data_IF_803791053796
#
_entry.id   IF_803791053796
#
_cell.length_a   1.000
_cell.length_b   1.000
_cell.length_c   1.000
_cell.angle_alpha   90.00
_cell.angle_beta   90.00
_cell.angle_gamma   90.00
#
_symmetry.space_group_name_H-M   'P 1'
#
loop_
_entity.id
_entity.type
_entity.pdbx_description
1 polymer ?
#
# COMPACT_ATOMS: atom_id res chain seq x y z
N UNK A 1 -6.56 -12.22 18.98
CA UNK A 1 -7.39 -11.68 18.74
C UNK A 1 -8.49 -12.77 18.59
N UNK A 2 -9.48 -12.86 18.69
CA UNK A 2 -10.51 -14.20 18.36
C UNK A 2 -10.80 -14.03 16.83
N UNK A 3 -10.08 -13.60 15.65
CA UNK A 3 -10.17 -13.70 14.31
C UNK A 3 -9.56 -14.79 13.92
N UNK A 4 -8.38 -15.12 14.79
CA UNK A 4 -7.40 -16.22 14.79
C UNK A 4 -7.90 -17.55 14.07
N UNK A 5 -9.02 -17.92 14.42
CA UNK A 5 -9.92 -19.51 14.55
C UNK A 5 -10.30 -18.82 12.95
N UNK A 6 -10.79 -17.76 12.42
CA UNK A 6 -11.56 -17.47 11.07
C UNK A 6 -10.17 -17.01 10.18
N UNK A 7 -8.85 -16.81 10.39
CA UNK A 7 -7.87 -16.61 9.74
C UNK A 7 -7.47 -18.19 9.51
N UNK A 8 -7.86 -19.50 9.77
CA UNK A 8 -7.14 -20.54 9.75
C UNK A 8 -8.28 -21.67 8.93
N UNK A 9 -9.56 -20.64 8.59
CA UNK A 9 -10.26 -21.06 7.91
C UNK A 9 -10.60 -20.45 6.42
N UNK A 10 -9.74 -19.66 6.01
CA UNK A 10 -9.30 -18.99 4.87
C UNK A 10 -9.89 -17.21 4.72
N UNK A 11 -10.67 -17.15 5.69
CA UNK A 11 -11.22 -15.62 5.72
C UNK A 11 -9.67 -14.59 5.59
N UNK A 12 -10.35 -13.92 4.95
CA UNK A 12 -9.30 -12.25 5.14
C UNK A 12 -9.92 -11.42 6.25
N UNK A 13 -8.81 -10.62 6.43
CA UNK A 13 -9.07 -9.02 7.86
C UNK A 13 -10.21 -8.62 7.21
N UNK A 14 -10.10 -8.36 6.01
CA UNK A 14 -11.28 -7.08 5.81
C UNK A 14 -12.62 -7.91 5.87
N UNK A 15 -12.32 -9.06 5.57
CA UNK A 15 -14.23 -9.97 5.40
C UNK A 15 -15.12 -9.31 6.94
N UNK A 16 -13.75 -9.29 7.87
CA UNK A 16 -14.40 -9.20 9.02
C UNK A 16 -14.19 -7.90 9.80
N UNK A 17 -13.56 -7.15 9.11
CA UNK A 17 -13.45 -5.76 10.11
C UNK A 17 -13.30 -4.86 9.18
N UNK A 18 -13.86 -4.75 7.87
CA UNK A 18 -14.29 -3.43 6.72
C UNK A 18 -15.32 -2.32 7.32
N UNK A 19 -15.84 -2.76 8.54
CA UNK A 19 -16.99 -1.27 9.22
C UNK A 19 -16.18 -1.32 10.32
N UNK A 20 -14.86 -1.84 10.64
CA UNK A 20 -14.70 -1.30 11.86
C UNK A 20 -13.22 -0.66 11.39
N UNK A 21 -12.73 -0.85 10.56
CA UNK A 21 -11.35 0.54 10.12
C UNK A 21 -11.49 1.80 10.95
N UNK A 22 -12.49 2.31 10.52
CA UNK A 22 -12.05 3.60 11.32
C UNK A 22 -11.80 3.99 12.25
N UNK A 23 -12.77 2.80 13.69
CA UNK A 23 -12.62 2.51 14.75
C UNK A 23 -11.23 2.23 15.26
N UNK A 24 -10.73 1.32 14.43
CA UNK A 24 -9.46 0.99 14.60
C UNK A 24 -8.19 1.87 14.22
N UNK A 25 -8.13 2.70 13.22
CA UNK A 25 -7.86 3.71 13.24
C UNK A 25 -7.54 4.88 14.15
N UNK A 26 -8.88 5.24 15.05
CA UNK A 26 -9.01 6.16 16.06
C UNK A 26 -8.90 5.50 17.37
N UNK A 27 -8.43 4.01 17.69
CA UNK A 27 -7.71 3.71 18.87
C UNK A 27 -6.07 4.00 18.58
N UNK A 28 -5.67 4.02 16.95
CA UNK A 28 -4.01 3.52 16.86
C UNK A 28 -3.70 5.36 17.22
N UNK A 29 -4.32 6.22 16.44
CA UNK A 29 -3.94 7.66 16.49
C UNK A 29 -4.28 8.08 18.34
N UNK A 30 -5.07 7.71 18.99
CA UNK A 30 -5.13 8.46 20.36
C UNK A 30 -4.14 7.85 21.20
N UNK A 31 -3.28 7.11 20.49
CA UNK A 31 -2.29 5.38 21.42
C UNK A 31 -3.02 5.26 22.62
N UNK A 32 -4.22 4.70 22.45
CA UNK A 32 -4.90 3.72 23.64
C UNK A 32 -4.61 2.19 22.90
N UNK A 33 -3.97 1.99 22.47
CA UNK A 33 -3.52 0.13 21.86
C UNK A 33 -1.76 -0.24 21.48
N UNK A 34 -1.82 0.86 20.36
CA UNK A 34 -0.75 0.15 19.75
C UNK A 34 0.37 1.19 19.26
N UNK A 35 0.27 2.36 19.32
CA UNK A 35 1.40 3.72 19.24
C UNK A 35 1.82 4.41 20.36
N UNK A 36 2.86 3.87 21.12
CA UNK A 36 3.13 4.88 21.84
C UNK A 36 3.62 5.88 21.90
N UNK A 37 3.78 6.83 20.62
CA UNK A 37 3.67 7.79 20.81
C UNK A 37 3.04 8.48 19.19
N UNK A 38 1.81 8.89 19.45
CA UNK A 38 0.67 9.30 18.49
C UNK A 38 0.73 10.61 18.40
N UNK A 39 1.20 10.98 17.00
CA UNK A 39 0.63 12.66 16.65
C UNK A 39 -0.45 12.78 17.20
N UNK A 40 -0.66 14.12 17.78
CA UNK A 40 -1.70 14.55 18.59
C UNK A 40 -2.44 15.65 17.19
N UNK A 41 -3.43 15.04 16.94
CA UNK A 41 -4.47 15.36 16.08
C UNK A 41 -4.59 14.80 14.62
N UNK A 42 -3.61 13.69 14.95
CA UNK A 42 -3.44 13.15 13.24
C UNK A 42 -5.00 12.27 12.95
N UNK A 43 -4.88 12.27 11.55
CA UNK A 43 -6.59 12.23 10.49
C UNK A 43 -6.55 10.23 11.25
N UNK A 44 -7.25 9.75 11.89
CA UNK A 44 -7.30 8.35 12.26
C UNK A 44 -7.63 7.38 10.87
N UNK A 45 -8.38 8.10 9.92
CA UNK A 45 -8.12 7.30 9.21
C UNK A 45 -8.39 8.14 7.65
N UNK A 46 -8.28 7.58 6.41
CA UNK A 46 -8.55 8.60 5.62
C UNK A 46 -9.44 7.69 4.27
N UNK A 47 -10.72 8.17 3.87
CA UNK A 47 -11.34 7.66 2.90
C UNK A 47 -10.83 7.45 1.31
N UNK A 48 -10.53 6.52 0.74
CA UNK A 48 -9.48 6.74 -0.59
C UNK A 48 -10.93 6.14 -1.72
N UNK A 49 -11.32 6.45 -2.62
CA UNK A 49 -11.90 5.98 -3.73
C UNK A 49 -10.41 5.10 -4.68
N UNK A 50 -10.74 4.24 -5.40
CA UNK A 50 -10.10 3.42 -5.81
C UNK A 50 -10.14 3.19 -7.63
N UNK A 51 -9.91 3.60 -8.62
CA UNK A 51 -10.66 3.25 -10.18
C UNK A 51 -9.37 2.76 -10.40
N UNK A 52 -9.51 1.80 -11.51
CA UNK A 52 -8.94 1.12 -12.22
C UNK A 52 -9.16 0.52 -13.53
N UNK A 53 -8.29 0.49 -14.72
CA UNK A 53 -8.69 0.28 -16.18
C UNK A 53 -7.06 -0.32 -16.69
N UNK A 54 -7.61 -0.95 -18.09
CA UNK A 54 -6.11 -1.21 -18.91
C UNK A 54 -6.64 -0.67 -20.53
N UNK A 55 -5.31 -1.24 -20.76
CA UNK A 55 -5.84 -0.89 -22.59
C UNK A 55 -4.85 -2.11 -23.26
N UNK A 56 -4.20 -3.32 -22.36
CA UNK A 56 -3.87 -4.43 -22.97
C UNK A 56 -2.23 -4.33 -23.16
N UNK A 57 -2.27 -3.06 -22.76
CA UNK A 57 -0.57 -2.91 -22.72
C UNK A 57 -0.49 -2.59 -21.24
N UNK A 58 -0.69 -1.42 -20.64
CA UNK A 58 -0.79 -0.33 -19.35
C UNK A 58 -1.83 -0.81 -18.56
N UNK A 59 -1.47 -1.00 -17.26
CA UNK A 59 -2.43 -0.65 -16.28
C UNK A 59 -2.63 0.98 -15.54
N UNK A 60 -3.60 1.59 -15.82
CA UNK A 60 -4.50 2.64 -14.92
C UNK A 60 -4.81 2.58 -13.65
N UNK A 61 -3.81 2.92 -12.34
CA UNK A 61 -4.81 2.75 -11.18
C UNK A 61 -5.02 4.72 -10.78
N UNK A 62 -5.99 4.71 -10.53
CA UNK A 62 -6.44 6.16 -9.90
C UNK A 62 -6.91 5.74 -8.60
N UNK A 63 -6.23 6.88 -7.72
CA UNK A 63 -6.44 7.01 -5.97
C UNK A 63 -6.81 8.42 -6.32
N UNK A 64 -7.95 8.66 -5.26
CA UNK A 64 -8.47 9.66 -5.11
C UNK A 64 -9.25 9.65 -3.80
N UNK A 65 -8.90 11.42 -3.13
CA UNK A 65 -9.38 11.50 -1.47
C UNK A 65 -9.41 12.81 -1.20
N UNK A 66 -9.84 13.28 -0.05
CA UNK A 66 -9.98 14.24 0.19
C UNK A 66 -9.02 14.34 1.24
N UNK A 67 -8.32 15.52 1.37
CA UNK A 67 -7.00 15.92 2.43
C UNK A 67 -7.43 15.60 3.19
N UNK A 68 -6.90 15.28 5.17
CA UNK A 68 -7.72 15.26 5.91
C UNK A 68 -6.93 16.69 6.48
N UNK A 69 -7.75 17.27 7.71
CA UNK A 69 -7.07 17.97 8.25
C UNK A 69 -5.73 18.08 9.25
N UNK A 70 -5.07 19.15 8.97
CA UNK A 70 -3.31 19.40 9.67
C UNK A 70 -3.45 18.76 10.53
N UNK A 71 -2.36 17.49 11.27
CA UNK A 71 -2.44 18.07 12.64
C UNK A 71 -1.70 18.48 13.50
N UNK A 72 -1.27 19.67 12.93
CA UNK A 72 -0.09 20.76 13.25
C UNK A 72 1.00 20.29 13.94
N UNK A 73 1.29 19.02 13.99
CA UNK A 73 2.80 18.67 14.18
C UNK A 73 3.61 18.59 13.51
N UNK A 74 5.01 19.21 13.98
CA UNK A 74 6.49 19.17 13.35
C UNK A 74 6.14 17.79 11.60
N UNK A 75 7.06 19.08 10.38
CA UNK A 75 6.78 18.12 9.51
C UNK A 75 8.07 17.10 9.94
N UNK A 76 7.72 15.90 9.36
CA UNK A 76 8.66 14.82 9.59
C UNK A 76 9.31 15.08 8.09
N UNK A 77 8.74 14.98 7.07
CA UNK A 77 9.49 15.03 5.40
C UNK A 77 8.87 16.52 4.81
N UNK A 78 9.93 17.72 5.33
CA UNK A 78 9.55 18.83 4.86
C UNK A 78 9.02 19.21 3.03
N UNK A 79 9.87 18.39 2.05
CA UNK A 79 9.58 18.34 0.93
C UNK A 79 8.21 17.55 0.38
N UNK A 80 7.89 16.35 0.82
CA UNK A 80 6.59 15.64 0.73
C UNK A 80 5.59 16.08 1.70
N UNK A 81 4.91 16.59 1.35
CA UNK A 81 3.18 16.53 2.19
C UNK A 81 2.63 15.35 1.65
N UNK A 82 2.73 14.96 1.06
CA UNK A 82 2.22 13.79 0.86
C UNK A 82 2.77 12.59 -0.49
N UNK A 83 2.64 11.36 0.35
CA UNK A 83 3.29 10.21 -0.56
C UNK A 83 2.06 9.01 -0.99
N UNK A 84 2.29 8.32 -1.92
CA UNK A 84 1.14 7.20 -1.84
C UNK A 84 1.92 6.25 -2.37
N UNK A 85 2.09 4.95 -1.88
CA UNK A 85 2.38 3.72 -2.87
C UNK A 85 1.42 2.83 -2.27
N UNK A 86 1.91 1.68 -3.64
CA UNK A 86 1.01 0.65 -3.72
C UNK A 86 1.49 -0.67 -3.71
N UNK A 87 1.00 -2.03 -3.62
CA UNK A 87 1.87 -3.56 -3.60
C UNK A 87 1.13 -4.07 -4.59
N UNK A 88 1.73 -5.20 -5.23
CA UNK A 88 0.98 -5.88 -5.90
C UNK A 88 1.59 -7.31 -5.06
N UNK A 89 0.99 -8.31 -5.31
CA UNK A 89 1.35 -9.79 -5.21
C UNK A 89 0.59 -10.88 -5.64
N UNK A 90 1.83 -11.46 -6.24
CA UNK A 90 0.91 -12.83 -7.33
C UNK A 90 0.77 -14.02 -6.99
N UNK A 91 0.21 -13.95 -5.62
CA UNK A 91 -0.51 -15.01 -4.45
C UNK A 91 0.43 -16.45 -4.34
N UNK A 92 1.99 -16.37 -4.12
CA UNK A 92 3.07 -16.64 -4.26
C UNK A 92 3.79 -16.89 -2.49
N UNK A 93 2.92 -15.77 -1.71
CA UNK A 93 3.16 -15.94 -0.59
C UNK A 93 2.25 -16.23 0.21
N UNK A 94 2.59 -17.36 1.35
CA UNK A 94 1.70 -17.77 2.29
C UNK A 94 0.52 -16.29 2.82
N UNK A 95 -0.28 -16.53 2.56
CA UNK A 95 -1.55 -15.17 3.75
C UNK A 95 -1.60 -14.07 3.15
N UNK A 96 -0.86 -14.22 2.18
CA UNK A 96 -0.85 -12.81 1.46
C UNK A 96 -2.41 -12.26 1.17
N UNK A 97 -3.15 -13.43 0.62
CA UNK A 97 -4.46 -13.54 0.02
C UNK A 97 -5.48 -12.93 1.62
N UNK A 98 -5.06 -13.89 2.60
CA UNK A 98 -5.61 -13.42 4.11
C UNK A 98 -5.37 -12.28 4.80
N UNK A 99 -3.94 -12.19 4.63
CA UNK A 99 -3.70 -10.79 5.64
C UNK A 99 -3.60 -9.15 4.43
N UNK A 100 -3.69 -9.21 3.43
CA UNK A 100 -3.16 -8.77 2.66
C UNK A 100 -1.54 -7.93 1.94
N UNK A 101 -1.27 -6.71 1.84
CA UNK A 101 -0.07 -6.06 1.56
C UNK A 101 0.31 -5.69 3.53
N UNK A 102 -0.68 -5.55 4.32
CA UNK A 102 -0.51 -5.49 5.63
C UNK A 102 0.64 -6.33 6.23
N UNK A 103 1.02 -7.39 5.99
CA UNK A 103 1.58 -8.15 6.63
C UNK A 103 2.94 -7.91 6.21
N UNK A 104 3.31 -7.23 5.09
CA UNK A 104 4.35 -6.58 4.73
C UNK A 104 5.03 -5.18 5.75
N UNK A 105 3.76 -4.93 6.55
CA UNK A 105 3.97 -3.53 7.21
C UNK A 105 3.98 -3.68 8.90
N UNK A 106 4.00 -5.03 9.14
CA UNK A 106 4.06 -5.65 10.56
C UNK A 106 5.18 -4.84 11.72
N UNK A 107 4.87 -5.35 12.99
CA UNK A 107 5.29 -4.71 14.41
C UNK A 107 6.85 -4.71 14.32
N UNK A 108 7.69 -5.17 13.50
CA UNK A 108 9.44 -5.26 13.76
C UNK A 108 9.65 -4.38 12.39
N UNK A 109 8.96 -3.88 11.16
CA UNK A 109 9.83 -3.17 10.32
C UNK A 109 10.69 -2.03 11.01
N UNK A 110 11.56 -1.45 10.42
CA UNK A 110 12.75 -0.40 10.92
C UNK A 110 12.04 0.28 11.72
N UNK A 111 10.67 1.51 11.43
CA UNK A 111 10.47 2.58 12.18
C UNK A 111 9.46 1.92 13.49
N UNK A 112 8.99 0.97 13.34
CA UNK A 112 8.30 0.74 14.69
C UNK A 112 8.85 0.67 16.31
N UNK A 113 7.85 0.93 16.78
CA UNK A 113 8.14 0.61 18.29
C UNK A 113 8.97 -0.45 18.68
N UNK A 114 10.40 -0.52 19.27
CA UNK A 114 11.18 -1.53 19.69
C UNK A 114 12.00 -2.68 17.90
N UNK A 115 11.66 -1.80 16.81
CA UNK A 115 12.82 -2.30 15.46
C UNK A 115 14.26 -1.82 16.10
N UNK A 116 14.78 -2.61 15.07
CA UNK A 116 16.34 -2.30 15.40
C UNK A 116 16.19 -1.40 13.62
N UNK A 117 16.72 0.09 13.62
CA UNK A 117 17.19 0.69 12.46
C UNK A 117 18.00 0.23 11.55
N UNK A 118 18.75 -1.07 11.73
CA UNK A 118 19.21 -1.46 10.46
C UNK A 118 18.39 -2.32 9.79
N UNK A 119 17.44 -3.20 10.29
CA UNK A 119 16.17 -4.20 9.43
C UNK A 119 15.46 -3.48 8.71
N UNK A 120 16.08 -4.80 7.80
CA UNK A 120 15.34 -4.69 6.38
C UNK A 120 14.23 -4.78 6.29
N UNK A 121 13.07 -4.39 5.19
CA UNK A 121 11.88 -4.61 5.44
C UNK A 121 11.88 -6.23 4.78
N UNK A 122 11.66 -7.24 5.67
CA UNK A 122 11.76 -9.04 5.49
C UNK A 122 10.29 -9.95 5.39
N UNK A 123 10.27 -10.37 3.73
CA UNK A 123 9.01 -11.11 3.87
C UNK A 123 9.47 -12.72 4.11
N UNK A 124 9.01 -13.42 5.51
CA UNK A 124 9.76 -14.95 5.27
C UNK A 124 9.35 -15.51 4.25
N UNK A 125 9.93 -15.92 3.95
CA UNK A 125 10.81 -16.91 2.62
C UNK A 125 10.59 -15.98 0.82
N UNK A 126 10.93 -14.81 1.62
CA UNK A 126 10.91 -14.09 0.18
C UNK A 126 12.40 -14.20 -0.45
N UNK A 127 11.89 -13.81 -2.30
CA UNK A 127 12.83 -14.23 -2.90
C UNK A 127 12.28 -13.75 -4.27
N UNK A 128 13.08 -13.06 -5.04
CA UNK A 128 12.52 -12.70 -6.33
C UNK A 128 12.44 -13.37 -6.94
N UNK A 129 13.65 -14.20 -7.32
CA UNK A 129 13.73 -15.03 -8.26
C UNK A 129 12.88 -16.32 -8.52
N UNK A 130 12.43 -16.38 -7.13
CA UNK A 130 10.83 -17.51 -7.04
C UNK A 130 9.54 -17.23 -7.00
N UNK A 131 9.45 -15.74 -7.43
CA UNK A 131 8.80 -14.46 -6.96
C UNK A 131 7.75 -14.27 -6.18
N UNK A 132 8.30 -14.77 -5.14
CA UNK A 132 7.84 -14.44 -3.56
C UNK A 132 8.30 -13.20 -3.46
N UNK A 133 7.45 -12.02 -3.70
CA UNK A 133 8.01 -10.59 -3.48
C UNK A 133 6.85 -10.11 -3.44
N UNK A 134 6.76 -8.95 -3.01
CA UNK A 134 5.69 -8.02 -3.56
C UNK A 134 6.22 -6.61 -4.63
N UNK A 135 5.36 -6.81 -5.92
CA UNK A 135 5.87 -5.45 -6.24
C UNK A 135 5.43 -4.28 -5.34
N UNK A 136 6.65 -3.03 -5.69
CA UNK A 136 5.88 -1.78 -5.06
C UNK A 136 6.62 -0.77 -5.61
N UNK A 137 5.35 0.38 -6.34
CA UNK A 137 5.46 1.49 -6.61
C UNK A 137 4.90 2.89 -6.08
N UNK A 138 5.43 3.33 -6.23
CA UNK A 138 5.42 5.10 -5.08
C UNK A 138 5.35 6.44 -6.02
N UNK A 139 4.62 7.41 -5.27
CA UNK A 139 4.65 8.93 -5.98
C UNK A 139 4.70 9.33 -4.64
N UNK A 140 5.94 10.75 -4.65
CA UNK A 140 5.45 11.86 -3.99
C UNK A 140 5.49 13.26 -4.23
N UNK A 141 4.46 13.94 -3.35
CA UNK A 141 4.21 15.01 -4.44
C UNK A 141 5.02 16.12 -4.33
N UNK A 142 6.44 16.17 -3.75
CA UNK A 142 7.02 16.94 -3.65
C UNK A 142 7.73 17.38 -4.99
N UNK A 143 8.40 17.08 -5.58
CA UNK A 143 8.86 17.07 -7.25
C UNK A 143 8.32 15.83 -8.26
N UNK A 144 7.14 15.44 -7.50
CA UNK A 144 6.19 14.36 -8.24
C UNK A 144 7.49 12.92 -8.31
N UNK A 145 8.30 13.08 -7.51
CA UNK A 145 9.27 11.74 -7.70
C UNK A 145 8.59 10.26 -8.16
N UNK A 146 8.85 9.30 -8.98
CA UNK A 146 8.38 8.17 -7.92
C UNK A 146 9.50 7.18 -8.73
N UNK A 147 9.33 5.97 -7.88
CA UNK A 147 9.77 4.94 -7.07
C UNK A 147 9.64 3.47 -7.76
N UNK A 148 9.84 2.69 -8.48
CA UNK A 148 9.61 1.49 -8.94
C UNK A 148 10.56 0.37 -8.05
N UNK A 149 10.25 -0.78 -7.19
CA UNK A 149 10.97 -1.53 -6.73
C UNK A 149 9.75 -2.87 -6.34
N UNK A 150 10.57 -3.44 -4.79
CA UNK A 150 9.74 -4.37 -4.41
C UNK A 150 10.59 -4.55 -2.74
N UNK A 151 9.48 -5.70 -2.59
CA UNK A 151 9.78 -6.24 -0.84
C UNK A 151 9.61 -7.27 -1.31
N UNK A 152 11.47 -8.12 -0.27
CA UNK A 152 11.48 -9.99 -0.10
C UNK A 152 12.11 -9.44 1.02
N UNK A 153 13.77 -9.98 0.96
CA UNK A 153 14.29 -10.24 2.24
C UNK A 153 14.34 -9.09 2.40
N UNK A 154 14.51 -7.92 1.60
CA UNK A 154 14.58 -6.35 1.69
C UNK A 154 13.42 -5.62 0.73
N UNK A 155 13.74 -4.48 1.16
CA UNK A 155 13.11 -3.08 0.74
C UNK A 155 13.79 -2.41 -0.13
N UNK A 156 13.56 -2.55 -1.44
CA UNK A 156 14.11 -1.83 -2.84
C UNK A 156 13.04 -1.01 -3.10
N UNK A 157 14.17 0.18 -3.94
CA UNK A 157 12.78 0.96 -3.87
C UNK A 157 12.95 1.38 -5.52
N UNK A 158 14.25 0.99 -6.06
CA UNK A 158 14.33 1.46 -7.53
C UNK A 158 14.83 -0.02 -8.55
N UNK A 159 14.98 -0.19 -9.79
CA UNK A 159 15.20 -1.38 -10.85
C UNK A 159 14.29 -1.71 -11.39
N UNK A 160 12.92 -1.23 -10.73
CA UNK A 160 12.02 -2.07 -11.44
C UNK A 160 11.47 -0.97 -12.63
N UNK A 161 10.79 -1.43 -14.01
CA UNK A 161 10.91 -0.54 -15.18
C UNK A 161 9.80 -0.81 -15.90
N UNK A 162 8.58 -1.50 -14.10
CA UNK A 162 6.97 -1.62 -14.93
C UNK A 162 6.43 0.00 -14.73
N UNK A 163 6.64 0.57 -13.66
CA UNK A 163 6.32 2.07 -13.57
C UNK A 163 6.24 3.24 -15.21
N UNK A 164 5.31 3.58 -15.67
CA UNK A 164 5.81 4.48 -16.62
C UNK A 164 5.71 5.71 -15.84
N UNK A 165 4.63 5.90 -15.06
CA UNK A 165 4.74 7.55 -14.83
C UNK A 165 3.75 7.17 -13.25
N UNK A 166 3.67 8.31 -12.94
CA UNK A 166 2.71 8.74 -11.55
C UNK A 166 2.51 9.77 -11.51
N UNK A 167 1.31 10.67 -11.60
CA UNK A 167 0.77 11.96 -11.50
C UNK A 167 -0.16 12.25 -10.57
N UNK A 168 0.41 13.72 -9.63
CA UNK A 168 -0.35 13.39 -8.26
C UNK A 168 -1.17 15.37 -8.95
N UNK A 169 -2.77 15.62 -8.68
CA UNK A 169 -3.28 16.68 -8.55
C UNK A 169 -3.84 16.95 -7.54
N UNK A 170 -3.92 18.22 -6.64
CA UNK A 170 -4.52 18.20 -5.58
C UNK A 170 -5.35 19.90 -6.03
N UNK A 171 -6.57 19.67 -5.80
CA UNK A 171 -8.03 20.64 -6.63
C UNK A 171 -8.24 20.95 -5.16
N UNK A 172 -8.03 21.82 -4.39
CA UNK A 172 -9.04 22.57 -3.34
C UNK A 172 -9.40 21.31 -2.39
N UNK A 173 -8.10 20.85 -1.91
CA UNK A 173 -7.28 19.67 -0.85
C UNK A 173 -8.22 18.30 -1.38
N UNK A 174 -8.55 17.88 -2.48
CA UNK A 174 -9.29 16.71 -3.12
C UNK A 174 -7.79 16.50 -4.06
N UNK A 175 -7.20 15.45 -3.38
CA UNK A 175 -5.86 14.95 -4.49
C UNK A 175 -6.36 13.30 -5.21
N UNK A 176 -5.31 13.47 -6.17
CA UNK A 176 -6.27 12.60 -7.50
C UNK A 176 -4.83 12.20 -7.70
N UNK A 177 -3.85 10.67 -7.64
CA UNK A 177 -3.01 10.27 -8.52
C UNK A 177 -3.14 9.09 -9.20
N UNK A 178 -2.51 9.11 -10.23
CA UNK A 178 -2.95 8.51 -11.30
C UNK A 178 -1.61 7.58 -11.51
N UNK A 179 -1.26 6.23 -11.18
CA UNK A 179 -0.14 5.99 -11.94
C UNK A 179 -0.73 5.03 -13.15
N UNK A 180 0.38 4.54 -14.20
CA UNK A 180 0.42 3.84 -15.24
C UNK A 180 1.61 3.04 -15.04
N UNK A 181 1.64 1.63 -15.26
CA UNK A 181 2.25 0.23 -15.14
C UNK A 181 2.07 -0.32 -16.59
N UNK A 182 3.24 -0.84 -16.96
CA UNK A 182 2.68 -1.44 -17.96
C UNK A 182 2.61 -3.26 -17.32
N UNK A 183 1.21 -3.71 -18.21
CA UNK A 183 0.71 -5.05 -17.55
C UNK A 183 1.92 -6.10 -17.80
N UNK A 184 2.90 -6.12 -18.62
CA UNK A 184 4.26 -7.36 -18.42
C UNK A 184 5.29 -6.99 -17.71
N UNK A 185 5.16 -5.73 -16.91
CA UNK A 185 6.45 -5.37 -15.71
C UNK A 185 7.50 -5.18 -16.72
N UNK A 186 8.58 -5.57 -16.36
CA UNK A 186 9.75 -5.45 -17.39
C UNK A 186 11.39 -5.34 -16.52
N UNK A 187 11.33 -4.74 -14.52
CA UNK A 187 12.40 -5.36 -14.02
C UNK A 187 12.44 -5.91 -13.00
N UNK A 188 13.81 -5.72 -12.33
CA UNK A 188 13.55 -6.78 -11.21
C UNK A 188 12.66 -6.38 -10.04
N UNK A 189 11.98 -7.46 -9.72
CA UNK A 189 10.51 -7.08 -8.97
C UNK A 189 9.58 -6.39 -9.53
N UNK A 190 9.48 -6.72 -10.65
CA UNK A 190 7.87 -6.50 -11.24
C UNK A 190 7.34 -7.54 -11.49
N UNK A 191 5.75 -7.30 -11.38
CA UNK A 191 5.02 -8.79 -11.44
C UNK A 191 4.26 -8.34 -13.08
N UNK A 192 4.97 -9.55 -13.81
CA UNK A 192 3.60 -9.66 -14.70
C UNK A 192 2.75 -9.74 -14.93
N UNK A 193 1.52 -8.97 -15.02
CA UNK A 193 0.02 -9.28 -15.15
C UNK A 193 -0.31 -9.72 -15.97
N UNK A 194 -1.20 -10.37 -16.27
CA UNK A 194 -1.97 -11.60 -17.02
C UNK A 194 -3.35 -11.32 -17.05
N UNK A 195 -4.13 -10.88 -18.40
CA UNK A 195 -5.97 -10.66 -18.34
C UNK A 195 -6.29 -12.11 -17.68
N UNK A 196 -7.61 -12.17 -17.36
CA UNK A 196 -8.00 -13.33 -16.61
C UNK A 196 -7.55 -13.51 -15.08
N UNK A 197 -6.43 -12.68 -14.39
CA UNK A 197 -5.74 -13.24 -13.40
C UNK A 197 -5.98 -11.77 -12.81
N UNK A 198 -6.20 -12.69 -11.03
CA UNK A 198 -6.57 -11.79 -9.51
C UNK A 198 -4.59 -11.76 -8.84
N UNK A 199 -4.85 -10.36 -8.07
CA UNK A 199 -3.46 -10.45 -7.96
C UNK A 199 -3.92 -9.43 -6.57
N UNK A 200 -2.94 -9.78 -5.05
CA UNK A 200 -3.24 -8.96 -4.13
C UNK A 200 -2.58 -7.77 -4.23
N UNK A 201 -3.75 -7.06 -3.42
CA UNK A 201 -3.16 -5.35 -3.67
C UNK A 201 -3.80 -4.66 -2.25
N UNK A 202 -2.95 -3.68 -2.37
CA UNK A 202 -2.80 -2.81 -1.05
C UNK A 202 -2.25 -1.79 -1.28
N UNK A 203 -2.65 -0.47 -0.35
CA UNK A 203 -1.94 0.93 -0.67
C UNK A 203 -1.38 1.39 0.67
N UNK A 204 -0.83 2.43 0.41
CA UNK A 204 -0.60 3.55 2.03
C UNK A 204 -0.43 4.80 1.25
N UNK A 205 -0.84 5.69 2.31
CA UNK A 205 -0.51 6.97 2.22
C UNK A 205 0.11 7.81 3.68
N UNK A 206 1.51 8.26 3.12
CA UNK A 206 2.14 9.27 4.23
C UNK A 206 0.89 10.59 4.01
N UNK A 207 0.24 11.02 4.65
CA UNK A 207 -0.18 12.70 4.91
C UNK A 207 0.55 13.57 6.00
N UNK A 208 0.34 14.79 5.62
CA UNK A 208 0.64 15.47 7.03
C UNK A 208 2.32 15.48 7.00
N UNK A 209 2.72 15.00 5.72
CA UNK A 209 4.71 15.41 6.11
C UNK A 209 5.06 14.15 6.63
N UNK A 210 4.07 12.95 6.69
CA UNK A 210 4.67 12.00 7.68
C UNK A 210 5.39 10.98 7.59
N UNK A 211 6.67 10.13 8.04
CA UNK A 211 7.41 9.30 7.04
C UNK A 211 7.10 8.26 8.53
N UNK A 212 7.30 6.59 7.91
CA UNK A 212 7.66 5.79 8.18
C UNK A 212 6.52 5.15 8.89
N UNK A 213 6.36 5.10 10.28
CA UNK A 213 5.01 4.26 10.83
C UNK A 213 4.24 4.78 10.87
N UNK A 214 4.42 6.34 10.50
CA UNK A 214 3.11 7.36 10.71
C UNK A 214 2.40 7.18 9.25
N UNK A 215 2.07 6.19 8.41
CA UNK A 215 1.42 6.32 7.63
C UNK A 215 0.13 5.33 7.65
N UNK A 216 -1.01 5.69 6.87
CA UNK A 216 -2.26 4.98 7.14
C UNK A 216 -2.08 3.91 5.68
N UNK A 217 -2.61 2.59 5.92
CA UNK A 217 -2.41 1.37 5.35
C UNK A 217 -3.95 1.07 5.17
N UNK A 218 -4.08 0.75 3.90
CA UNK A 218 -5.22 -0.14 3.46
C UNK A 218 -5.25 -1.24 4.26
N UNK A 219 -6.16 -2.26 4.24
CA UNK A 219 -6.35 -3.73 4.62
C UNK A 219 -5.69 -4.16 3.07
N UNK A 220 -5.81 -5.78 2.57
CA UNK A 220 -5.75 -6.19 1.61
C UNK A 220 -6.76 -6.38 1.05
N UNK A 221 -6.94 -6.48 -0.60
CA UNK A 221 -8.18 -6.16 -1.06
C UNK A 221 -7.24 -7.08 -2.79
N UNK A 222 -8.06 -7.85 -3.77
CA UNK A 222 -8.00 -8.55 -4.37
C UNK A 222 -8.05 -7.64 -5.89
N UNK A 223 -6.94 -7.38 -7.40
CA UNK A 223 -6.74 -6.50 -7.95
C UNK A 223 -7.11 -7.75 -9.35
N UNK A 224 -7.85 -7.47 -10.24
CA UNK A 224 -8.51 -8.21 -11.29
C UNK A 224 -7.95 -7.81 -12.48
N UNK A 225 -7.23 -8.34 -12.98
CA UNK A 225 -7.28 -7.64 -14.53
C UNK A 225 -8.10 -8.70 -15.76
N UNK A 226 -9.01 -8.04 -16.36
CA UNK A 226 -10.30 -8.61 -16.72
C UNK A 226 -10.77 -9.68 -15.87
N UNK A 227 -10.41 -10.01 -14.67
CA UNK A 227 -11.42 -10.68 -13.88
C UNK A 227 -12.30 -10.03 -12.65
N UNK A 228 -12.97 -10.70 -12.31
CA UNK A 228 -13.45 -10.22 -10.87
C UNK A 228 -12.85 -10.74 -9.61
N UNK A 229 -12.66 -9.64 -9.01
CA UNK A 229 -12.34 -9.16 -7.87
C UNK A 229 -12.57 -7.84 -6.95
N UNK A 230 -12.12 -7.05 -6.17
CA UNK A 230 -12.88 -6.15 -5.12
C UNK A 230 -12.03 -4.65 -5.96
N UNK A 231 -11.22 -5.09 -7.00
CA UNK A 231 -11.01 -3.50 -7.68
C UNK A 231 -11.10 -4.57 -9.00
N UNK A 232 -12.02 -4.00 -10.10
CA UNK A 232 -11.76 -4.51 -11.46
C UNK A 232 -10.75 -3.70 -12.90
N UNK A 233 -9.69 -4.57 -13.34
CA UNK A 233 -8.99 -3.24 -14.30
C UNK A 233 -9.85 -4.45 -15.64
N UNK A 234 -11.06 -3.19 -15.77
CA UNK A 234 -11.12 -3.76 -17.35
C UNK A 234 -10.64 -3.45 -18.37
N UNK A 235 -10.65 -4.20 -19.71
CA UNK A 235 -10.11 -3.61 -20.50
C UNK A 235 -10.69 -2.39 -21.35
N UNK A 236 -10.59 -1.20 -21.83
CA UNK A 236 -10.97 0.38 -22.51
C UNK A 236 -10.36 0.43 -23.49
#
# INVERSE_FOLDING_TARGET
HGGARLLKKGEACVDCHDEEIADMGKKMASGSKIEPTPIPGKAPSITVNVQAANDGENLYLRFSWKQPAASGAPKMDADNPVKIAFMLEDNKIERADQSGCWETCHQDARTMPGADDKKTKYVTGGNVDSGQFYDLMQWRSGKGEIHDGYVADKRVMEGGKGLVSAEGKNEGGNWSVVFTRKLAGGGKGDIALASGKTYNFGFAIHDDNAKGRFHHVSFGYSLGIDADADINAAKK
#
